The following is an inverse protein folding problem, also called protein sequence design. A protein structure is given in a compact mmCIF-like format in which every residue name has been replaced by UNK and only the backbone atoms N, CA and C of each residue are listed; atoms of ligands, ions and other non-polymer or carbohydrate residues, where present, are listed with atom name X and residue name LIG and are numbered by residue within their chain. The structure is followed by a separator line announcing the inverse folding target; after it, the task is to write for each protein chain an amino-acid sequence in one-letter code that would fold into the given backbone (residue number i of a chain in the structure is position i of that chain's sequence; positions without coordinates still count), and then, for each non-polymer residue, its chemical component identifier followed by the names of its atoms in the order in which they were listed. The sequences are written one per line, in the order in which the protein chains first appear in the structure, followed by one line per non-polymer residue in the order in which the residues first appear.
data_IF_887848318559
#
_entry.id   IF_887848318559
#
_cell.length_a   1.000
_cell.length_b   1.000
_cell.length_c   1.000
_cell.angle_alpha   90.00
_cell.angle_beta   90.00
_cell.angle_gamma   90.00
#
_symmetry.space_group_name_H-M   'P 1'
#
loop_
_entity.id
_entity.type
_entity.pdbx_description
1 polymer ?
#
# COMPACT_ATOMS: atom_id res chain seq x y z
N UNK A 1 4.03 12.79 19.32
CA UNK A 1 3.78 12.97 18.33
C UNK A 1 2.05 12.46 18.40
N UNK A 2 0.57 12.54 17.62
CA UNK A 2 -0.16 11.86 18.05
C UNK A 2 -0.39 10.80 17.19
N UNK A 3 0.40 9.22 17.35
CA UNK A 3 0.32 7.85 16.58
C UNK A 3 -0.70 7.33 15.69
N UNK A 4 -1.16 8.45 15.11
CA UNK A 4 -2.32 8.03 14.40
C UNK A 4 -2.34 6.38 13.59
N UNK A 5 -3.32 5.73 13.39
CA UNK A 5 -3.68 4.61 13.40
C UNK A 5 -4.21 4.61 11.57
N UNK A 6 -3.66 4.16 10.48
CA UNK A 6 -4.39 4.39 9.27
C UNK A 6 -3.84 3.57 8.94
N UNK A 7 -4.71 3.14 7.75
CA UNK A 7 -4.01 1.84 6.29
C UNK A 7 -3.88 2.62 5.24
N UNK A 8 -3.04 1.74 4.57
CA UNK A 8 -2.41 2.07 3.65
C UNK A 8 -2.83 1.54 2.64
N UNK A 9 -3.93 2.07 1.77
CA UNK A 9 -4.65 1.36 0.88
C UNK A 9 -3.65 1.78 -0.95
N UNK A 10 -3.47 0.31 -1.61
CA UNK A 10 -2.62 0.55 -2.82
C UNK A 10 -2.87 -0.07 -3.87
N UNK A 11 -3.02 0.14 -4.85
CA UNK A 11 -2.49 -0.84 -6.06
C UNK A 11 -1.48 -1.90 -5.60
N UNK A 12 -1.58 -3.37 -5.69
CA UNK A 12 -0.63 -4.08 -5.57
C UNK A 12 0.88 -4.47 -6.38
N UNK A 13 2.12 -3.77 -5.73
CA UNK A 13 3.38 -3.59 -6.10
C UNK A 13 3.60 -2.88 -6.71
N UNK A 14 2.56 -1.42 -6.79
CA UNK A 14 2.54 -0.58 -7.87
C UNK A 14 4.00 0.75 -7.39
N UNK A 15 5.12 0.64 -8.52
CA UNK A 15 5.99 2.31 -8.01
C UNK A 15 5.78 2.87 -7.19
N UNK A 16 5.17 3.51 -7.28
CA UNK A 16 4.72 4.92 -7.10
C UNK A 16 4.59 4.65 -4.86
N UNK A 17 3.47 3.56 -5.03
CA UNK A 17 2.91 2.75 -3.41
C UNK A 17 4.37 2.38 -2.82
N UNK A 18 5.32 1.73 -3.17
CA UNK A 18 6.06 1.61 -2.22
C UNK A 18 7.41 2.22 -2.33
N UNK A 19 7.27 3.27 -3.11
CA UNK A 19 8.20 4.50 -2.66
C UNK A 19 7.67 5.51 -2.14
N UNK A 20 5.80 5.86 -1.71
CA UNK A 20 5.42 6.61 -0.73
C UNK A 20 5.55 6.10 0.71
N UNK A 21 4.85 4.36 0.54
CA UNK A 21 5.55 3.59 1.76
C UNK A 21 7.11 4.20 2.52
N UNK A 22 7.85 3.38 1.68
CA UNK A 22 9.07 3.51 2.12
C UNK A 22 9.88 4.77 2.46
N UNK A 23 8.72 6.29 2.17
CA UNK A 23 9.05 8.01 2.19
C UNK A 23 8.33 8.27 3.86
N UNK A 24 7.31 6.98 3.93
CA UNK A 24 6.66 7.20 5.21
C UNK A 24 7.08 6.55 6.34
N UNK A 25 8.11 5.40 6.04
CA UNK A 25 8.44 4.40 7.26
C UNK A 25 9.48 5.61 7.75
N UNK A 26 10.17 5.95 6.49
CA UNK A 26 11.20 6.87 6.77
C UNK A 26 11.18 7.84 7.67
N UNK A 27 9.88 8.87 7.95
CA UNK A 27 9.28 9.65 8.54
C UNK A 27 9.18 9.38 10.35
N UNK A 28 9.29 7.81 9.84
CA UNK A 28 8.53 7.32 11.50
C UNK A 28 7.17 6.86 11.32
N UNK A 29 5.64 6.98 9.99
CA UNK A 29 5.04 6.36 10.26
C UNK A 29 4.75 5.22 9.65
N UNK A 30 4.53 4.11 10.51
CA UNK A 30 4.37 2.92 10.08
C UNK A 30 2.41 2.72 10.06
N UNK A 31 1.94 2.05 8.58
CA UNK A 31 1.19 1.81 8.55
C UNK A 31 0.58 0.70 9.81
N UNK A 32 -0.78 0.68 10.26
CA UNK A 32 -1.38 -0.70 10.67
C UNK A 32 -1.71 -1.91 9.87
N UNK A 33 -1.36 -1.61 8.60
CA UNK A 33 -2.35 -2.57 7.69
C UNK A 33 -1.78 -1.42 6.46
N UNK A 34 -1.97 -2.84 5.40
CA UNK A 34 -1.70 -2.36 4.05
C UNK A 34 -2.77 -3.71 3.30
N UNK A 35 -3.38 -2.74 2.49
CA UNK A 35 -4.68 -3.64 1.62
C UNK A 35 -4.28 -2.94 0.17
N UNK A 36 -4.06 -4.04 -0.75
CA UNK A 36 -3.66 -4.05 -2.09
C UNK A 36 -4.80 -4.55 -2.94
N UNK A 37 -5.18 -3.65 -3.85
CA UNK A 37 -5.93 -3.65 -4.95
C UNK A 37 -5.32 -4.58 -6.04
N UNK A 38 -5.48 -5.84 -6.38
CA UNK A 38 -5.12 -6.93 -7.20
C UNK A 38 -5.98 -6.97 -8.12
N UNK A 39 -6.08 -6.26 -9.29
CA UNK A 39 -6.98 -5.77 -10.41
C UNK A 39 -6.26 -5.78 -11.55
N UNK A 40 -7.26 -6.17 -12.81
CA UNK A 40 -6.96 -6.08 -13.99
C UNK A 40 -5.88 -4.38 -14.48
N UNK A 41 -6.72 -3.53 -13.46
CA UNK A 41 -5.99 -2.27 -13.82
C UNK A 41 -5.30 -1.68 -12.94
N UNK A 42 -4.84 -2.67 -11.93
CA UNK A 42 -4.01 -2.21 -10.59
C UNK A 42 -2.41 -2.74 -11.44
N UNK A 43 -2.65 -3.19 -12.49
CA UNK A 43 -1.63 -4.32 -13.73
C UNK A 43 -1.36 -3.59 -14.69
N UNK A 44 -2.49 -2.63 -15.43
CA UNK A 44 -2.13 -2.26 -16.23
C UNK A 44 -1.91 -0.89 -15.63
N UNK A 45 -1.81 0.32 -14.78
CA UNK A 45 -1.71 1.37 -14.50
C UNK A 45 -0.01 0.86 -13.87
N UNK A 46 0.22 0.12 -13.22
CA UNK A 46 1.66 -0.26 -13.08
C UNK A 46 2.66 -0.75 -14.04
N UNK A 47 1.84 -1.11 -15.37
CA UNK A 47 3.01 -1.20 -16.37
C UNK A 47 3.46 0.34 -17.24
N UNK A 48 2.09 1.56 -17.45
CA UNK A 48 2.27 2.78 -17.65
C UNK A 48 3.52 3.35 -16.70
N UNK A 49 3.17 3.05 -14.93
CA UNK A 49 3.92 3.56 -14.69
C UNK A 49 5.75 3.28 -14.93
N UNK A 50 5.69 2.47 -14.83
CA UNK A 50 6.82 1.50 -15.07
C UNK A 50 8.02 2.03 -16.24
N UNK A 51 7.01 1.99 -17.28
CA UNK A 51 7.59 2.65 -18.68
C UNK A 51 7.63 3.96 -18.28
N UNK A 52 6.78 5.07 -17.15
CA UNK A 52 6.97 6.37 -17.34
C UNK A 52 8.30 6.98 -16.60
N UNK A 53 8.49 5.90 -15.70
CA UNK A 53 10.27 5.87 -14.43
C UNK A 53 11.02 5.25 -14.87
N UNK A 54 11.36 4.74 -16.58
CA UNK A 54 12.76 3.52 -17.29
C UNK A 54 13.54 4.88 -17.04
N UNK A 55 15.00 4.03 -16.76
CA UNK A 55 15.84 4.94 -15.97
C UNK A 55 16.21 5.75 -15.32
N UNK A 56 15.10 5.55 -14.24
CA UNK A 56 14.87 6.07 -12.46
C UNK A 56 15.30 4.63 -11.62
N UNK A 57 15.57 4.84 -10.33
CA UNK A 57 15.31 3.92 -9.18
C UNK A 57 13.93 3.85 -8.83
N UNK A 58 13.67 2.08 -8.57
CA UNK A 58 12.55 2.23 -8.50
C UNK A 58 12.87 1.44 -6.90
N UNK A 59 11.74 1.66 -5.85
CA UNK A 59 11.82 1.25 -4.49
C UNK A 59 11.53 -0.25 -4.29
N UNK A 60 12.10 -0.85 -3.09
CA UNK A 60 11.86 -1.64 -3.12
C UNK A 60 9.82 -2.31 -2.89
N UNK A 61 10.12 -3.51 -3.25
CA UNK A 61 9.05 -4.45 -3.23
C UNK A 61 7.95 -4.05 -1.64
N UNK A 62 6.72 -3.88 -1.52
CA UNK A 62 5.99 -4.02 0.16
C UNK A 62 6.35 -5.71 0.44
N UNK A 63 6.75 -6.32 -0.31
CA UNK A 63 7.97 -7.50 0.70
C UNK A 63 8.93 -6.82 1.33
N UNK A 64 9.70 -6.44 1.07
CA UNK A 64 10.67 -5.92 1.17
C UNK A 64 10.88 -4.75 2.15
N UNK A 65 9.51 -4.16 2.10
CA UNK A 65 9.63 -2.94 2.85
C UNK A 65 8.98 -3.18 4.14
N UNK A 66 8.47 -4.14 4.12
CA UNK A 66 7.75 -4.75 5.16
C UNK A 66 8.02 -5.90 5.86
N UNK A 67 9.18 -6.74 5.66
CA UNK A 67 10.16 -7.74 5.76
C UNK A 67 10.46 -7.16 7.82
N UNK A 68 10.33 -7.97 8.65
CA UNK A 68 10.34 -8.34 10.21
C UNK A 68 9.61 -7.08 10.47
N UNK A 69 8.43 -7.00 9.92
CA UNK A 69 7.46 -5.70 10.38
C UNK A 69 6.18 -6.54 10.76
N UNK A 70 5.76 -6.44 11.93
CA UNK A 70 4.02 -6.42 12.63
C UNK A 70 2.86 -5.62 11.52
N UNK A 71 2.81 -5.89 10.46
CA UNK A 71 2.17 -5.02 9.49
C UNK A 71 1.32 -5.96 8.24
N UNK A 72 0.59 -6.65 8.64
CA UNK A 72 -0.61 -7.39 7.96
C UNK A 72 -0.59 -7.08 6.31
N UNK A 73 -0.60 -7.72 5.48
CA UNK A 73 -0.78 -7.23 3.82
C UNK A 73 -2.22 -8.13 3.48
N UNK A 74 -3.35 -7.59 2.92
CA UNK A 74 -4.41 -7.90 2.59
C UNK A 74 -4.53 -7.98 1.28
N UNK A 75 -5.24 -8.31 0.41
CA UNK A 75 -5.21 -8.53 -1.48
C UNK A 75 -6.83 -8.49 -1.16
N UNK A 76 -7.03 -7.38 -1.97
CA UNK A 76 -8.80 -7.22 -2.12
C UNK A 76 -9.16 -7.55 -3.95
N UNK A 77 -9.85 -7.59 -4.69
CA UNK A 77 -10.34 -7.89 -5.79
C UNK A 77 -10.29 -6.17 -6.76
N UNK A 78 -10.94 -5.27 -5.63
CA UNK A 78 -11.07 -4.07 -5.98
C UNK A 78 -11.29 -3.14 -4.53
N UNK A 79 -10.91 -1.97 -4.55
CA UNK A 79 -11.00 -1.63 -2.83
C UNK A 79 -12.29 -0.74 -3.08
N UNK A 80 -13.19 -0.56 -3.86
CA UNK A 80 -14.66 -0.38 -3.38
C UNK A 80 -15.65 -1.55 -3.43
N UNK A 81 -14.88 -2.54 -3.55
CA UNK A 81 -15.67 -3.97 -2.87
C UNK A 81 -15.97 -3.74 -1.41
N UNK A 82 -16.94 -5.12 -1.15
CA UNK A 82 -17.73 -5.06 0.00
C UNK A 82 -15.87 -5.53 1.32
N UNK A 83 -15.36 -6.35 0.52
CA UNK A 83 -14.16 -7.63 1.38
C UNK A 83 -13.60 -6.16 1.63
N UNK A 84 -13.02 -5.12 1.04
CA UNK A 84 -12.14 -4.07 1.33
C UNK A 84 -12.66 -3.20 2.62
N UNK A 85 -14.16 -2.72 2.31
CA UNK A 85 -14.82 -2.21 3.88
C UNK A 85 -14.91 -2.93 4.92
N UNK A 86 -15.26 -4.72 4.75
CA UNK A 86 -14.65 -5.25 5.93
C UNK A 86 -13.87 -5.23 6.83
N UNK A 87 -12.64 -5.17 5.59
CA UNK A 87 -11.28 -5.15 6.33
C UNK A 87 -11.18 -3.74 6.88
N UNK A 88 -11.58 -2.71 6.47
CA UNK A 88 -11.16 -1.42 7.07
C UNK A 88 -12.06 -1.42 8.87
N UNK A 89 -13.61 -1.72 8.95
CA UNK A 89 -14.50 -2.31 9.62
C UNK A 89 -14.02 -2.96 10.45
N UNK A 90 -12.95 -3.60 10.37
CA UNK A 90 -12.54 -4.86 11.21
C UNK A 90 -11.13 -3.48 12.20
N UNK A 91 -10.28 -3.20 10.89
CA UNK A 91 -9.07 -2.62 11.31
C UNK A 91 -9.50 -1.46 12.49
N UNK A 92 -10.37 -0.99 12.26
CA UNK A 92 -10.86 0.14 13.30
C UNK A 92 -9.84 1.57 13.03
N UNK A 93 -8.89 1.98 11.85
CA UNK A 93 -8.39 3.14 11.43
C UNK A 93 -8.55 4.22 12.13
N UNK A 94 -8.03 5.36 12.64
CA UNK A 94 -8.42 6.79 12.50
C UNK A 94 -8.70 7.21 11.37
N UNK A 95 -9.96 8.11 11.79
CA UNK A 95 -10.84 8.94 10.65
C UNK A 95 -9.71 9.69 10.96
N UNK A 96 -9.25 10.37 9.56
CA UNK A 96 -8.66 11.98 9.23
C UNK A 96 -9.83 13.00 9.26
#
# INVERSE_FOLDING_TARGET
MSDKQFVFLVLEEHPYGCEMLMQLMKAGNTPMAVIEEASDIAEEEKGKFLERIKGHRVAPSFTELLEGKDVPRYKVPHHNKKECRELIEELQPDLG
#
